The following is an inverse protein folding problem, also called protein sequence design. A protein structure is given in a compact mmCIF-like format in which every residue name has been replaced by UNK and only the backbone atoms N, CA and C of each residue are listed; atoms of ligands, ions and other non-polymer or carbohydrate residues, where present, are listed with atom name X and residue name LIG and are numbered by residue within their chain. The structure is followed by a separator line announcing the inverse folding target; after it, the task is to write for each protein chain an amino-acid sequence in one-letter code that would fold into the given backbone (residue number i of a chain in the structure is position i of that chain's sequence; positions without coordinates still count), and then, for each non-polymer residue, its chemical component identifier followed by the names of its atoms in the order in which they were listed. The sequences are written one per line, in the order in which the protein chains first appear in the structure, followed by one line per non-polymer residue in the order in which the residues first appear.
data_IF_968528102586
#
_entry.id   IF_968528102586
#
_cell.length_a   1.000
_cell.length_b   1.000
_cell.length_c   1.000
_cell.angle_alpha   90.00
_cell.angle_beta   90.00
_cell.angle_gamma   90.00
#
_symmetry.space_group_name_H-M   'P 1'
#
loop_
_entity.id
_entity.type
_entity.pdbx_description
1 polymer ?
#
# COMPACT_ATOMS: atom_id res chain seq x y z
N UNK A 1 -11.04 18.78 -0.65
CA UNK A 1 -12.25 19.63 -1.62
C UNK A 1 -12.25 19.88 -2.87
N UNK A 2 -12.01 20.58 -3.70
CA UNK A 2 -11.62 21.23 -4.85
C UNK A 2 -11.09 19.80 -5.86
N UNK A 3 -9.64 20.16 -5.04
CA UNK A 3 -8.65 18.95 -5.75
C UNK A 3 -9.29 17.65 -5.72
N UNK A 4 -9.79 16.75 -4.90
CA UNK A 4 -10.17 14.82 -4.47
C UNK A 4 -11.09 15.31 -5.49
N UNK A 5 -12.00 15.99 -6.17
CA UNK A 5 -13.35 16.32 -6.71
C UNK A 5 -12.62 16.21 -8.02
N UNK A 6 -11.74 17.10 -8.18
CA UNK A 6 -11.01 17.23 -10.22
C UNK A 6 -10.27 15.56 -9.99
N UNK A 7 -9.39 15.07 -9.18
CA UNK A 7 -8.97 13.64 -9.52
C UNK A 7 -9.75 12.43 -9.76
N UNK A 8 -11.21 12.51 -8.98
CA UNK A 8 -12.47 11.76 -8.78
C UNK A 8 -12.72 11.73 -10.64
N UNK A 9 -12.58 13.06 -11.33
CA UNK A 9 -13.46 12.92 -12.42
C UNK A 9 -11.70 13.07 -13.89
N UNK A 10 -10.54 12.92 -13.10
CA UNK A 10 -9.36 12.56 -14.34
C UNK A 10 -8.79 11.63 -14.20
N UNK A 11 -9.45 10.78 -12.97
CA UNK A 11 -8.50 8.92 -12.89
C UNK A 11 -9.50 8.27 -12.66
N UNK A 12 -9.47 7.16 -13.71
CA UNK A 12 -10.70 6.21 -13.79
C UNK A 12 -9.90 5.07 -12.21
N UNK A 13 -10.57 5.57 -11.41
CA UNK A 13 -10.41 5.05 -10.20
C UNK A 13 -10.53 3.32 -10.05
N UNK A 14 -11.48 2.65 -10.72
CA UNK A 14 -12.15 1.69 -10.60
C UNK A 14 -11.38 0.95 -11.50
N UNK A 15 -10.60 0.85 -12.59
CA UNK A 15 -9.50 0.33 -13.41
C UNK A 15 -8.18 0.88 -12.46
N UNK A 16 -8.35 1.82 -11.68
CA UNK A 16 -7.11 2.36 -10.60
C UNK A 16 -7.25 1.14 -9.53
N UNK A 17 -7.69 1.17 -8.84
CA UNK A 17 -7.88 0.00 -7.59
C UNK A 17 -7.72 -1.59 -8.25
N UNK A 18 -8.18 -1.63 -9.13
CA UNK A 18 -7.92 -3.14 -10.03
C UNK A 18 -6.47 -3.13 -10.09
N UNK A 19 -6.41 -2.13 -10.75
CA UNK A 19 -4.23 -1.96 -10.87
C UNK A 19 -3.24 -2.45 -9.72
N UNK A 20 -3.94 -1.70 -8.59
CA UNK A 20 -3.23 -1.91 -7.17
C UNK A 20 -3.83 -3.52 -6.39
N UNK A 21 -4.96 -3.95 -6.69
CA UNK A 21 -5.35 -5.34 -6.18
C UNK A 21 -4.04 -6.12 -6.95
N UNK A 22 -4.76 -6.26 -8.19
CA UNK A 22 -3.65 -7.11 -8.92
C UNK A 22 -2.33 -7.20 -8.76
N UNK A 23 -1.48 -6.09 -8.64
CA UNK A 23 -0.60 -5.38 -8.32
C UNK A 23 0.09 -6.00 -6.76
N UNK A 24 -0.58 -5.98 -6.09
CA UNK A 24 -0.03 -6.81 -4.79
C UNK A 24 -0.20 -8.08 -4.51
N UNK A 25 -0.82 -8.65 -5.56
CA UNK A 25 -0.99 -10.02 -5.37
C UNK A 25 -0.29 -10.57 -5.91
N UNK A 26 0.12 -9.93 -6.55
CA UNK A 26 1.36 -10.18 -7.97
C UNK A 26 2.36 -10.44 -7.26
N UNK A 27 3.07 -9.15 -6.74
CA UNK A 27 4.23 -9.22 -5.56
C UNK A 27 3.99 -9.95 -4.65
N UNK A 28 2.66 -10.48 -3.90
CA UNK A 28 2.24 -11.56 -2.88
C UNK A 28 2.97 -12.46 -3.36
N UNK A 29 2.57 -12.90 -4.35
CA UNK A 29 2.97 -14.47 -5.07
C UNK A 29 4.22 -14.46 -5.39
N UNK A 30 4.85 -13.65 -6.26
CA UNK A 30 6.27 -13.53 -6.25
C UNK A 30 7.33 -13.80 -4.77
N UNK A 31 6.66 -13.05 -3.52
CA UNK A 31 7.53 -13.26 -2.32
C UNK A 31 7.62 -15.14 -1.87
N UNK A 32 5.89 -15.39 -2.60
CA UNK A 32 5.93 -16.72 -2.40
C UNK A 32 6.51 -17.91 -3.43
N UNK A 33 6.53 -17.58 -4.04
CA UNK A 33 7.48 -18.45 -5.15
C UNK A 33 9.19 -18.30 -5.42
N UNK A 34 9.32 -17.13 -4.92
CA UNK A 34 10.77 -16.96 -4.82
C UNK A 34 11.71 -18.01 -3.73
N UNK A 35 12.56 -18.34 -4.45
CA UNK A 35 13.68 -19.50 -4.00
C UNK A 35 14.87 -18.37 -3.49
N UNK A 36 15.70 -18.84 -2.50
CA UNK A 36 16.21 -17.68 -1.71
C UNK A 36 17.75 -18.79 -1.32
N UNK A 37 18.99 -18.23 -1.63
CA UNK A 37 20.23 -19.35 -1.45
C UNK A 37 20.64 -19.25 -0.21
N UNK A 38 20.17 -18.79 0.76
CA UNK A 38 20.56 -18.71 2.45
C UNK A 38 19.21 -18.92 3.13
N UNK A 39 19.11 -19.58 3.82
CA UNK A 39 18.17 -19.79 4.88
C UNK A 39 17.67 -18.74 5.85
N UNK A 40 18.80 -17.78 5.80
CA UNK A 40 18.55 -16.79 6.78
C UNK A 40 17.54 -15.93 6.30
N UNK A 41 17.74 -15.55 4.75
CA UNK A 41 17.26 -14.45 3.72
C UNK A 41 16.00 -14.86 3.66
N UNK A 42 15.90 -16.30 3.29
CA UNK A 42 14.38 -17.01 3.36
C UNK A 42 13.87 -16.98 4.30
N UNK A 43 13.96 -16.94 5.64
CA UNK A 43 13.45 -16.94 6.77
C UNK A 43 12.97 -15.14 6.78
N UNK A 44 14.02 -14.76 6.97
CA UNK A 44 13.45 -13.13 7.12
C UNK A 44 12.36 -12.66 6.03
N UNK A 45 12.25 -13.36 4.93
CA UNK A 45 11.36 -12.90 3.86
C UNK A 45 9.97 -13.60 4.12
N UNK A 46 10.06 -14.75 4.76
CA UNK A 46 8.93 -14.94 5.11
C UNK A 46 8.36 -14.81 6.47
N UNK A 47 9.00 -14.16 7.02
CA UNK A 47 8.93 -13.37 8.46
C UNK A 47 8.16 -11.85 8.11
N UNK A 48 8.35 -11.08 7.40
CA UNK A 48 8.03 -9.78 7.28
C UNK A 48 7.31 -9.86 5.90
N UNK A 49 7.40 -10.55 4.82
CA UNK A 49 6.71 -10.12 3.36
C UNK A 49 6.55 -9.39 3.31
N UNK A 50 7.75 -8.95 2.72
CA UNK A 50 7.63 -6.93 2.18
C UNK A 50 7.63 -7.05 1.17
N UNK A 51 6.81 -6.37 0.46
CA UNK A 51 6.47 -6.15 -1.06
C UNK A 51 6.80 -4.32 -1.18
N UNK A 52 6.96 -4.05 -2.68
CA UNK A 52 7.26 -2.91 -3.02
C UNK A 52 6.58 -2.61 -3.69
N UNK A 53 5.14 -1.96 -4.40
CA UNK A 53 4.10 -1.49 -5.35
C UNK A 53 4.40 0.09 -4.83
N UNK A 54 5.03 0.29 -6.37
CA UNK A 54 5.47 1.34 -6.60
C UNK A 54 4.60 2.23 -7.48
N UNK A 55 4.82 3.11 -8.06
CA UNK A 55 4.33 4.35 -9.05
C UNK A 55 5.40 4.86 -10.16
N UNK A 56 5.54 5.06 -11.70
CA UNK A 56 5.76 5.54 -12.84
C UNK A 56 5.21 6.40 -13.09
N UNK A 57 5.60 7.54 -13.90
CA UNK A 57 4.54 8.84 -14.61
C UNK A 57 3.86 9.52 -14.13
N UNK A 58 4.51 9.89 -13.06
CA UNK A 58 4.16 11.19 -11.87
C UNK A 58 4.26 12.51 -12.69
N UNK A 59 5.30 12.32 -13.30
CA UNK A 59 5.25 13.78 -14.16
C UNK A 59 4.32 13.92 -15.42
N UNK A 60 4.58 12.70 -15.96
CA UNK A 60 3.47 12.57 -17.00
C UNK A 60 1.83 12.58 -16.88
N UNK A 61 1.21 12.52 -15.68
CA UNK A 61 0.13 12.96 -15.21
C UNK A 61 -0.19 14.16 -14.87
N UNK A 62 0.58 14.95 -14.35
CA UNK A 62 0.93 16.43 -14.18
C UNK A 62 0.83 17.09 -15.59
N UNK A 63 1.66 16.79 -16.48
CA UNK A 63 1.49 17.08 -17.71
C UNK A 63 -0.37 17.10 -18.25
N UNK A 64 -0.54 15.94 -18.18
CA UNK A 64 -1.85 15.82 -18.47
C UNK A 64 -3.11 16.53 -18.15
N UNK A 65 -2.94 16.77 -16.64
CA UNK A 65 -3.26 17.41 -15.53
C UNK A 65 -3.52 19.11 -15.12
N UNK A 66 -2.42 19.62 -16.74
CA UNK A 66 -1.90 20.43 -16.79
C UNK A 66 -1.21 21.76 -15.44
N UNK A 67 -0.52 20.53 -14.81
CA UNK A 67 0.23 20.91 -13.11
C UNK A 67 1.41 21.31 -13.19
N UNK A 68 1.96 21.76 -12.48
CA UNK A 68 3.26 22.30 -13.16
C UNK A 68 3.90 21.88 -11.74
N UNK A 69 5.23 20.78 -12.23
CA UNK A 69 5.84 20.63 -10.95
C UNK A 69 6.18 21.17 -9.34
N UNK A 70 6.34 20.86 -8.63
CA UNK A 70 6.83 21.42 -7.35
C UNK A 70 5.89 22.75 -6.93
N UNK A 71 4.84 22.50 -7.28
CA UNK A 71 3.64 22.76 -6.98
C UNK A 71 2.99 22.78 -5.67
N UNK A 72 2.24 23.21 -4.76
CA UNK A 72 1.94 22.66 -3.66
C UNK A 72 0.41 22.17 -4.14
N UNK A 73 0.20 22.58 -5.30
CA UNK A 73 -1.55 22.13 -5.95
C UNK A 73 -0.73 20.25 -6.24
N UNK A 74 0.50 20.17 -7.35
CA UNK A 74 1.22 18.98 -7.59
C UNK A 74 1.77 18.65 -6.18
N UNK A 75 2.12 18.68 -5.34
CA UNK A 75 2.33 17.96 -4.24
C UNK A 75 1.03 17.33 -3.64
N UNK A 76 -0.07 17.77 -3.42
CA UNK A 76 -1.48 17.54 -2.70
C UNK A 76 -2.05 16.77 -4.01
N UNK A 77 -1.69 16.46 -5.34
CA UNK A 77 -2.27 16.10 -5.86
C UNK A 77 -0.86 14.00 -5.90
N UNK A 78 -0.08 14.68 -5.87
CA UNK A 78 0.87 13.04 -5.35
C UNK A 78 0.60 12.38 -4.10
N UNK A 79 0.21 13.37 -2.78
CA UNK A 79 -0.21 13.11 -1.66
C UNK A 79 -1.33 12.25 -1.65
N UNK A 80 -2.71 12.55 -2.25
CA UNK A 80 -3.92 11.78 -2.72
C UNK A 80 -3.53 10.46 -3.49
N UNK A 81 -2.84 10.34 -4.23
CA UNK A 81 -2.69 9.17 -4.94
C UNK A 81 -1.88 8.61 -4.42
N UNK A 82 -1.18 8.89 -3.63
CA UNK A 82 -0.25 7.75 -2.44
C UNK A 82 -0.66 7.62 -1.45
N UNK A 83 -1.73 8.22 -1.03
CA UNK A 83 -2.65 7.96 -0.19
C UNK A 83 -3.50 6.63 -0.22
N UNK A 84 -3.86 6.84 -1.65
CA UNK A 84 -5.37 5.92 -1.94
C UNK A 84 -4.20 4.59 -2.37
N UNK A 85 -3.08 4.73 -2.98
CA UNK A 85 -2.49 3.10 -3.16
C UNK A 85 -2.14 2.30 -2.01
N UNK A 86 -1.37 3.53 -0.89
CA UNK A 86 -1.02 2.84 0.30
C UNK A 86 -2.31 2.20 0.82
N UNK A 87 -3.33 2.95 0.69
CA UNK A 87 -4.92 2.01 1.54
C UNK A 87 -5.07 0.93 0.83
N UNK A 88 -5.39 1.04 -0.23
CA UNK A 88 -6.10 -0.39 -1.26
C UNK A 88 -5.38 -1.25 -1.35
N UNK A 89 -3.78 -0.87 -1.29
CA UNK A 89 -2.69 -2.03 -1.59
C UNK A 89 -3.08 -2.90 0.39
N UNK A 90 -3.16 -2.20 1.21
CA UNK A 90 -3.18 -2.81 2.62
C UNK A 90 -4.54 -3.83 2.76
N UNK A 91 -5.84 -3.21 1.97
CA UNK A 91 -6.97 -3.48 1.86
C UNK A 91 -6.85 -4.90 0.98
N UNK A 92 -5.77 -5.16 0.05
CA UNK A 92 -5.77 -6.07 -0.62
C UNK A 92 -4.86 -7.24 -0.03
N UNK A 93 -3.74 -6.41 0.88
CA UNK A 93 -2.74 -7.37 1.72
C UNK A 93 -3.98 -8.32 3.26
N UNK A 94 -5.01 -7.35 3.36
CA UNK A 94 -5.65 -7.98 4.33
C UNK A 94 -6.53 -8.63 4.29
N UNK A 95 -7.21 -9.11 2.62
CA UNK A 95 -7.77 -9.92 2.50
C UNK A 95 -7.25 -11.43 1.90
N UNK A 96 -6.02 -10.80 1.75
CA UNK A 96 -4.88 -11.75 1.51
C UNK A 96 -4.22 -12.66 2.22
N UNK A 97 -4.26 -11.74 3.54
CA UNK A 97 -4.59 -12.70 5.01
C UNK A 97 -5.16 -13.12 5.47
N UNK A 98 -7.05 -12.92 5.26
CA UNK A 98 -7.93 -13.76 5.19
C UNK A 98 -7.78 -15.15 4.35
N UNK A 99 -7.56 -15.16 3.15
CA UNK A 99 -6.77 -16.38 2.88
C UNK A 99 -5.80 -17.00 3.13
N UNK A 100 -4.59 -16.92 3.36
CA UNK A 100 -3.43 -17.30 3.53
C UNK A 100 -2.61 -17.14 4.86
N UNK A 101 -3.42 -16.36 5.89
CA UNK A 101 -2.76 -16.07 6.95
C UNK A 101 -2.24 -14.81 6.99
N UNK A 102 -1.32 -14.36 8.02
CA UNK A 102 -1.02 -12.88 8.17
C UNK A 102 0.78 -13.34 8.27
N UNK A 103 1.64 -12.40 7.80
CA UNK A 103 3.28 -12.62 8.02
C UNK A 103 3.74 -12.70 9.59
N UNK A 104 4.66 -13.75 9.71
CA UNK A 104 4.85 -14.34 10.92
C UNK A 104 4.77 -13.16 12.13
N UNK A 105 5.63 -12.71 11.77
CA UNK A 105 6.15 -11.41 12.62
C UNK A 105 4.83 -10.21 13.07
N UNK A 106 3.58 -10.85 12.47
CA UNK A 106 2.32 -10.29 13.13
C UNK A 106 1.71 -9.45 14.04
N UNK A 107 2.07 -10.22 15.48
CA UNK A 107 1.99 -10.05 16.52
C UNK A 107 2.90 -9.41 17.52
N UNK A 108 3.88 -8.89 16.98
CA UNK A 108 4.71 -7.51 17.42
C UNK A 108 4.71 -6.30 16.10
N UNK A 109 3.80 -6.32 15.58
CA UNK A 109 3.74 -5.16 14.16
C UNK A 109 2.44 -4.18 14.94
N UNK A 110 2.69 -3.22 14.48
CA UNK A 110 1.54 -2.01 14.60
C UNK A 110 0.28 -2.42 14.77
N UNK A 111 0.26 -3.26 13.25
CA UNK A 111 -1.08 -3.69 12.89
C UNK A 111 -1.86 -4.64 13.92
N UNK A 112 -0.87 -5.43 14.46
CA UNK A 112 -1.72 -6.20 15.99
C UNK A 112 -2.47 -5.60 17.14
N UNK A 113 -1.94 -4.09 17.31
CA UNK A 113 -2.28 -2.86 18.26
C UNK A 113 -2.94 -1.78 17.94
N UNK A 114 -3.91 -1.77 16.86
CA UNK A 114 -4.29 -0.35 15.93
C UNK A 114 -4.54 0.66 17.17
N UNK A 115 -5.52 0.34 18.29
CA UNK A 115 -5.94 1.72 19.24
C UNK A 115 -4.61 1.70 20.10
N UNK A 116 -3.15 0.87 20.17
CA UNK A 116 -1.80 1.79 20.39
C UNK A 116 -1.42 2.64 19.86
N UNK A 117 -1.51 2.30 18.36
CA UNK A 117 -0.97 2.87 17.71
C UNK A 117 -2.12 3.95 16.37
N UNK A 118 -2.86 4.58 17.19
CA UNK A 118 -4.03 4.90 16.62
C UNK A 118 -3.53 6.19 15.41
N UNK A 119 -2.91 7.15 15.35
CA UNK A 119 -2.74 8.06 14.36
C UNK A 119 -1.73 7.34 13.45
N UNK A 120 -0.97 6.10 13.48
CA UNK A 120 -0.17 5.60 12.55
C UNK A 120 -1.10 4.20 12.00
N UNK A 121 -2.25 3.74 12.55
CA UNK A 121 -2.40 2.93 11.63
C UNK A 121 -3.96 3.60 10.90
N UNK A 122 -4.48 4.69 11.25
CA UNK A 122 -5.40 5.88 10.48
C UNK A 122 -4.85 6.23 9.78
N UNK A 123 -4.10 6.90 9.72
CA UNK A 123 -3.08 7.50 8.98
C UNK A 123 -2.47 6.44 7.62
N UNK A 124 -2.13 5.43 7.99
CA UNK A 124 -1.88 4.47 6.80
C UNK A 124 -2.39 3.75 6.20
N UNK A 125 -3.60 3.17 6.94
CA UNK A 125 -4.97 1.98 6.06
C UNK A 125 -6.15 2.95 6.24
N UNK A 126 -6.50 4.31 6.55
CA UNK A 126 -7.79 4.77 6.26
C UNK A 126 -8.90 4.45 7.16
N UNK A 127 -8.81 3.38 7.87
CA UNK A 127 -9.31 3.14 8.58
C UNK A 127 -9.43 3.14 10.30
N UNK A 128 -10.49 3.02 10.71
CA UNK A 128 -11.35 3.24 12.18
C UNK A 128 -10.08 2.25 13.32
N UNK A 129 -9.44 2.68 14.19
CA UNK A 129 -8.67 1.75 14.93
C UNK A 129 -10.03 1.65 15.89
N UNK A 130 -10.81 1.84 15.92
CA UNK A 130 -11.85 1.39 17.22
C UNK A 130 -12.37 0.06 16.87
N UNK A 131 -12.89 0.43 15.31
CA UNK A 131 -13.57 -1.00 14.69
C UNK A 131 -12.12 -2.49 14.40
N UNK A 132 -11.49 -1.60 15.26
CA UNK A 132 -9.72 -2.95 14.91
C UNK A 132 -8.91 -3.14 16.15
N UNK A 133 -10.20 -3.36 17.35
CA UNK A 133 -9.16 -3.29 18.48
C UNK A 133 -8.50 -4.72 18.87
N UNK A 134 -8.82 -5.95 18.34
CA UNK A 134 -8.26 -7.00 18.28
C UNK A 134 -7.06 -7.13 17.02
N UNK A 135 -6.90 -6.21 16.40
CA UNK A 135 -5.87 -6.19 15.13
C UNK A 135 -6.03 -5.96 14.11
N UNK A 136 -5.55 -5.50 13.50
CA UNK A 136 -5.56 -5.57 12.07
C UNK A 136 -4.86 -6.99 11.22
N UNK A 137 -5.33 -8.15 10.60
CA UNK A 137 -4.95 -9.08 9.81
C UNK A 137 -4.57 -8.65 8.96
N UNK A 138 -2.76 -8.51 8.31
CA UNK A 138 -2.46 -8.38 6.95
C UNK A 138 -1.22 -9.51 6.55
N UNK A 139 -1.31 -9.72 5.14
CA UNK A 139 -0.29 -10.53 4.90
C UNK A 139 1.20 -9.80 4.88
N UNK A 140 1.28 -8.35 4.36
CA UNK A 140 2.56 -7.72 4.23
C UNK A 140 2.86 -6.75 5.14
N UNK A 141 4.34 -6.96 5.91
CA UNK A 141 4.54 -5.88 6.67
C UNK A 141 4.37 -4.65 6.08
N UNK A 142 4.96 -4.69 4.67
CA UNK A 142 5.23 -3.24 3.90
C UNK A 142 4.58 -3.34 2.59
N UNK A 143 3.77 -2.89 2.02
CA UNK A 143 3.29 -2.74 0.92
C UNK A 143 3.09 -2.10 -0.37
N UNK A 144 3.67 -0.90 0.00
CA UNK A 144 4.21 0.22 -1.26
C UNK A 144 6.07 0.42 -0.77
N UNK A 145 6.38 1.17 -2.28
CA UNK A 145 7.64 1.44 -2.29
C UNK A 145 7.56 2.10 -3.49
N UNK A 146 8.81 3.31 -3.56
CA UNK A 146 9.11 3.75 -5.06
C UNK A 146 9.88 3.84 -4.96
N UNK A 147 10.82 2.63 -6.00
CA UNK A 147 11.62 2.52 -6.45
C UNK A 147 12.40 3.26 -7.77
N UNK A 148 13.47 3.39 -8.05
CA UNK A 148 13.88 3.62 -9.67
C UNK A 148 13.62 3.11 -10.65
N UNK A 149 12.77 3.73 -11.58
CA UNK A 149 11.76 2.42 -12.90
C UNK A 149 12.90 2.83 -14.19
N UNK A 150 14.14 3.28 -14.17
CA UNK A 150 15.35 3.75 -15.08
C UNK A 150 15.42 4.90 -15.06
#
# INVERSE_FOLDING_TARGET
AAMSAFLQEAIDFEEFDERIDYGTRFLENVVTMSDFPVDKIEEKVRDMRKIGLGVMGLAQLYIQLGIRYGTEEGNEVARQLMTHINHASKQTSHELATERGTFNDWEESKYANPTEHRDWFEHYTGLDADEWEDGFPIRNHNTTTIAPTG
#
